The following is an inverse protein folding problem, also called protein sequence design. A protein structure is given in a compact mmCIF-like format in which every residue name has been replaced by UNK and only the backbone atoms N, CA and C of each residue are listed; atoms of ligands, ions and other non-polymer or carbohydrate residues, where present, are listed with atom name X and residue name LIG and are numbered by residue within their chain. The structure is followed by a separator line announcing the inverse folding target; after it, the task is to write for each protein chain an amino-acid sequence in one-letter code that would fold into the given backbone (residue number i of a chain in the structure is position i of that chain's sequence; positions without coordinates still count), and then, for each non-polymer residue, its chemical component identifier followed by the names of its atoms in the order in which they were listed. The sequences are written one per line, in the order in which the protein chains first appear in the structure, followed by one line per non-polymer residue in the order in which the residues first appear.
data_IF_005544367481
#
_entry.id   IF_005544367481
#
_cell.length_a   1.000
_cell.length_b   1.000
_cell.length_c   1.000
_cell.angle_alpha   90.00
_cell.angle_beta   90.00
_cell.angle_gamma   90.00
#
_symmetry.space_group_name_H-M   'P 1'
#
loop_
_entity.id
_entity.type
_entity.pdbx_description
1 polymer ?
#
# COMPACT_ATOMS: atom_id res chain seq x y z
N UNK A 1 16.73 33.07 -47.77
CA UNK A 1 16.38 31.85 -46.92
C UNK A 1 15.78 32.29 -46.03
N UNK A 2 14.11 32.18 -46.44
CA UNK A 2 13.23 32.00 -46.03
C UNK A 2 12.23 31.46 -45.81
N UNK A 3 12.28 30.28 -46.69
CA UNK A 3 10.73 29.60 -47.03
C UNK A 3 10.84 28.48 -46.58
N UNK A 4 12.14 27.93 -45.76
CA UNK A 4 12.43 26.92 -45.06
C UNK A 4 11.84 26.90 -43.49
N UNK A 5 11.58 27.95 -42.53
CA UNK A 5 11.19 28.03 -42.04
C UNK A 5 9.45 27.89 -41.55
N UNK A 6 9.04 28.04 -42.70
CA UNK A 6 7.49 28.47 -42.95
C UNK A 6 6.87 26.61 -42.85
N UNK A 7 7.61 25.54 -43.69
CA UNK A 7 7.57 24.42 -43.95
C UNK A 7 7.65 23.40 -42.23
N UNK A 8 8.60 23.32 -41.71
CA UNK A 8 8.70 22.87 -40.90
C UNK A 8 8.66 23.03 -39.55
N UNK A 9 7.81 24.09 -39.02
CA UNK A 9 7.73 24.68 -37.70
C UNK A 9 5.92 23.22 -37.91
N UNK A 10 5.38 23.52 -38.62
CA UNK A 10 3.92 23.07 -38.23
C UNK A 10 4.32 21.21 -38.59
N UNK A 11 5.43 20.84 -39.17
CA UNK A 11 5.67 19.21 -38.99
C UNK A 11 6.12 19.09 -37.85
N UNK A 12 7.03 19.84 -37.06
CA UNK A 12 7.76 19.33 -35.62
C UNK A 12 6.28 19.01 -34.39
N UNK A 13 5.79 20.49 -34.68
CA UNK A 13 4.45 20.23 -33.72
C UNK A 13 3.08 18.62 -33.84
N UNK A 14 3.18 18.02 -35.15
CA UNK A 14 2.90 16.77 -35.37
C UNK A 14 3.62 15.76 -35.02
N UNK A 15 4.39 15.69 -34.63
CA UNK A 15 5.42 14.31 -34.68
C UNK A 15 5.56 14.39 -32.79
N UNK A 16 5.58 15.79 -32.01
CA UNK A 16 5.67 15.28 -30.32
C UNK A 16 3.98 15.04 -29.92
N UNK A 17 3.28 15.05 -30.28
CA UNK A 17 1.99 14.28 -29.85
C UNK A 17 1.61 13.14 -29.68
N UNK A 18 2.51 11.83 -30.44
CA UNK A 18 2.05 10.56 -30.02
C UNK A 18 3.59 9.92 -29.09
N UNK A 19 2.99 10.36 -27.85
CA UNK A 19 3.70 10.06 -26.76
C UNK A 19 2.82 8.90 -26.36
N UNK A 20 2.29 8.08 -27.24
CA UNK A 20 1.25 7.09 -26.85
C UNK A 20 1.60 6.05 -25.63
N UNK A 21 1.65 7.04 -24.19
CA UNK A 21 2.15 6.56 -23.22
C UNK A 21 1.50 5.04 -23.13
N UNK A 22 2.31 3.66 -23.21
CA UNK A 22 1.68 2.32 -22.61
C UNK A 22 1.68 2.95 -20.90
N UNK A 23 0.47 3.00 -20.52
CA UNK A 23 0.08 3.74 -18.95
C UNK A 23 0.49 2.94 -18.06
N UNK A 24 1.34 2.77 -17.56
CA UNK A 24 2.04 2.14 -16.40
C UNK A 24 0.80 2.72 -15.32
N UNK A 25 -0.10 1.57 -15.44
CA UNK A 25 -1.20 1.53 -14.55
C UNK A 25 -0.71 2.06 -13.45
N UNK A 26 0.07 3.00 -13.03
CA UNK A 26 0.47 3.27 -11.81
C UNK A 26 -0.79 3.03 -10.71
N UNK A 27 -1.07 2.08 -9.77
CA UNK A 27 -1.90 1.84 -8.22
C UNK A 27 -1.79 3.35 -7.94
N UNK A 28 -2.86 3.79 -7.84
CA UNK A 28 -3.13 5.19 -7.23
C UNK A 28 -2.96 4.88 -5.32
N UNK A 29 -1.91 5.69 -4.92
CA UNK A 29 -2.20 4.81 -3.64
C UNK A 29 -3.36 5.35 -3.22
N UNK A 30 -4.25 4.22 -2.18
CA UNK A 30 -6.02 4.49 -2.08
C UNK A 30 -6.65 3.94 -2.85
N UNK A 31 -6.03 3.42 -3.92
CA UNK A 31 -6.90 2.66 -4.92
C UNK A 31 -7.63 1.26 -4.18
N UNK A 32 -6.99 0.81 -3.02
CA UNK A 32 -7.15 -0.67 -2.65
C UNK A 32 -7.54 0.50 -0.70
N UNK A 33 -9.05 0.11 -0.20
CA UNK A 33 -9.68 0.33 1.04
C UNK A 33 -9.40 -0.67 1.39
N UNK A 34 -9.21 -0.78 2.79
CA UNK A 34 -9.45 -1.91 3.80
C UNK A 34 -8.21 -1.78 4.71
N UNK A 35 -8.03 -2.48 5.97
CA UNK A 35 -6.83 -2.66 6.18
C UNK A 35 -6.02 -3.85 6.51
N UNK A 36 -5.38 -4.06 7.02
CA UNK A 36 -4.11 -5.23 6.67
C UNK A 36 -3.63 -5.29 8.39
N UNK A 37 -3.87 -6.56 8.86
CA UNK A 37 -2.88 -6.87 10.10
C UNK A 37 -1.69 -8.01 10.04
N UNK A 38 -0.71 -7.84 10.72
CA UNK A 38 0.72 -8.93 9.83
C UNK A 38 1.25 -8.88 11.21
N UNK A 39 1.86 -9.78 11.18
CA UNK A 39 2.89 -10.23 12.47
C UNK A 39 4.40 -9.35 12.36
N UNK A 40 5.09 -8.75 12.88
CA UNK A 40 6.57 -8.29 12.94
C UNK A 40 6.77 -8.54 14.42
N UNK A 41 8.33 -8.86 13.42
CA UNK A 41 9.25 -8.97 14.85
C UNK A 41 10.00 -7.87 15.08
N UNK A 42 10.54 -7.44 16.26
CA UNK A 42 11.61 -5.49 16.62
C UNK A 42 11.95 -6.31 17.72
N UNK A 43 13.72 -6.17 17.86
CA UNK A 43 14.58 -6.52 18.93
C UNK A 43 14.09 -7.55 19.57
N UNK A 44 13.50 -9.02 19.23
CA UNK A 44 13.30 -10.01 19.80
C UNK A 44 11.91 -10.25 20.67
N UNK A 45 11.46 -9.49 20.12
CA UNK A 45 9.50 -9.09 20.59
C UNK A 45 8.63 -9.43 19.39
N UNK A 46 7.80 -10.51 19.12
CA UNK A 46 6.62 -10.67 17.82
C UNK A 46 5.67 -9.95 17.81
N UNK A 47 5.18 -8.72 17.61
CA UNK A 47 4.11 -7.96 17.72
C UNK A 47 3.37 -7.97 16.75
N UNK A 48 2.10 -7.67 16.80
CA UNK A 48 0.91 -7.23 16.03
C UNK A 48 0.79 -5.87 15.37
N UNK A 49 0.92 -5.79 14.13
CA UNK A 49 0.77 -4.24 13.70
C UNK A 49 -0.64 -4.09 12.77
N UNK A 50 -0.80 -3.14 12.62
CA UNK A 50 -2.13 -2.64 11.47
C UNK A 50 -1.75 -1.59 10.67
N UNK A 51 -1.88 -1.78 9.19
CA UNK A 51 -1.39 -0.50 8.07
C UNK A 51 -2.90 -0.75 6.95
N UNK A 52 -3.52 0.71 6.81
CA UNK A 52 -4.13 0.63 5.80
C UNK A 52 -3.66 0.01 4.79
N UNK A 53 -4.42 0.01 4.04
CA UNK A 53 -4.29 -1.11 2.25
C UNK A 53 -3.48 0.02 1.42
N UNK A 54 -3.68 1.94 1.74
CA UNK A 54 -3.14 2.52 1.07
C UNK A 54 -1.59 3.10 1.80
N UNK A 55 -0.75 1.60 2.45
CA UNK A 55 0.51 1.94 3.53
C UNK A 55 0.38 2.89 4.02
N UNK A 56 -0.85 4.18 4.26
CA UNK A 56 -0.90 5.05 5.27
C UNK A 56 -1.06 4.57 6.69
N UNK A 57 -0.75 5.15 7.90
CA UNK A 57 -1.39 5.00 9.00
C UNK A 57 -1.04 3.66 9.76
N UNK A 58 0.48 3.24 9.44
CA UNK A 58 1.04 1.95 10.27
C UNK A 58 1.15 2.46 12.11
N UNK A 59 0.56 1.39 12.82
CA UNK A 59 0.84 1.35 14.06
C UNK A 59 0.45 0.06 14.16
N UNK A 60 1.54 0.21 15.66
CA UNK A 60 1.37 -1.41 16.32
C UNK A 60 -0.20 -1.49 17.15
N UNK A 61 -0.67 -2.48 17.44
CA UNK A 61 -1.40 -3.15 18.54
C UNK A 61 -1.05 -3.96 18.99
N UNK A 62 -1.09 -2.80 20.38
CA UNK A 62 -0.51 -3.41 21.89
C UNK A 62 -1.51 -4.59 22.18
N UNK A 63 -0.61 -5.84 22.41
CA UNK A 63 -1.12 -6.81 22.93
C UNK A 63 -0.24 -6.70 24.47
N UNK A 64 -1.10 -7.47 25.72
CA UNK A 64 -0.38 -8.09 26.52
C UNK A 64 0.26 -9.43 26.74
N UNK A 65 0.54 -10.13 25.62
CA UNK A 65 1.43 -10.89 25.53
C UNK A 65 2.35 -10.90 24.50
N UNK A 66 3.52 -11.36 25.55
CA UNK A 66 4.87 -11.92 24.93
C UNK A 66 4.41 -12.28 23.55
N UNK A 67 5.54 -12.53 22.86
CA UNK A 67 5.07 -13.48 20.97
C UNK A 67 4.03 -13.35 21.07
N UNK A 68 3.38 -12.58 19.87
CA UNK A 68 2.14 -12.53 19.24
C UNK A 68 1.93 -13.03 17.78
N UNK A 69 1.25 -13.60 17.35
CA UNK A 69 1.34 -14.48 15.73
C UNK A 69 0.01 -14.83 15.29
N UNK A 70 -0.02 -14.94 14.03
CA UNK A 70 -1.11 -15.66 13.31
C UNK A 70 -2.56 -14.40 13.58
N UNK A 71 -2.34 -13.35 13.18
CA UNK A 71 -3.66 -12.56 13.86
C UNK A 71 -4.33 -12.63 12.84
N UNK A 72 -6.01 -12.80 13.04
CA UNK A 72 -7.18 -12.45 12.02
C UNK A 72 -8.12 -11.58 12.68
N UNK A 73 -8.81 -10.79 11.49
CA UNK A 73 -10.09 -10.28 11.60
C UNK A 73 -11.09 -11.57 11.98
N UNK A 74 -11.85 -10.77 13.21
CA UNK A 74 -13.23 -11.06 13.34
C UNK A 74 -14.20 -10.73 12.18
N UNK A 75 -15.58 -11.51 11.50
CA UNK A 75 -15.86 -11.44 10.81
C UNK A 75 -16.45 -9.95 10.76
N UNK A 76 -17.16 -9.65 11.84
CA UNK A 76 -17.76 -7.99 11.63
C UNK A 76 -16.41 -6.80 11.54
N UNK A 77 -15.15 -7.32 11.75
CA UNK A 77 -14.04 -6.33 11.77
C UNK A 77 -14.16 -5.50 12.58
N UNK A 78 -14.57 -5.82 13.95
CA UNK A 78 -14.58 -4.81 14.98
C UNK A 78 -13.54 -5.55 15.76
N UNK A 79 -12.73 -6.94 15.95
CA UNK A 79 -12.28 -7.46 16.67
C UNK A 79 -10.67 -8.04 15.98
N UNK A 80 -10.01 -8.42 16.35
CA UNK A 80 -8.63 -9.50 16.29
C UNK A 80 -8.64 -9.97 16.92
N UNK A 81 -8.29 -11.21 16.72
CA UNK A 81 -7.89 -12.81 17.50
C UNK A 81 -6.23 -12.89 16.90
N UNK A 82 -5.73 -13.33 17.72
CA UNK A 82 -4.15 -13.86 17.47
C UNK A 82 -3.99 -14.90 18.76
N UNK A 83 -2.71 -15.45 18.27
CA UNK A 83 -2.43 -16.35 19.36
C UNK A 83 -1.26 -16.00 19.88
N UNK A 84 -0.87 -15.63 21.77
CA UNK A 84 0.17 -15.41 22.09
C UNK A 84 1.10 -16.49 22.83
N UNK A 85 1.54 -16.51 23.89
CA UNK A 85 2.70 -17.36 24.38
C UNK A 85 2.17 -18.71 25.22
N UNK A 86 0.88 -18.05 25.84
CA UNK A 86 -0.04 -18.79 26.99
C UNK A 86 -1.30 -18.86 26.27
N UNK A 87 -1.88 -18.53 24.92
CA UNK A 87 -3.40 -19.15 24.30
C UNK A 87 -3.31 -18.04 23.27
N UNK A 88 -4.61 -18.13 23.11
CA UNK A 88 -5.45 -17.49 22.14
C UNK A 88 -6.33 -16.28 22.99
N UNK A 89 -5.91 -14.88 22.29
CA UNK A 89 -6.32 -13.66 22.96
C UNK A 89 -7.02 -13.26 21.64
N UNK A 90 -8.12 -11.52 21.84
CA UNK A 90 -8.54 -10.85 21.14
C UNK A 90 -8.54 -9.82 21.46
N UNK A 91 -8.86 -8.83 20.48
CA UNK A 91 -8.20 -7.43 20.95
C UNK A 91 -9.51 -6.68 20.07
#
# INVERSE_FOLDING_TARGET
MSRYKKMVLPLVIFITFLSAGCGTASVKPGMFKGKIIFKSHDRGSSDIYMVNADSTKLHAIRTDSAYSFAPSFSPDRKKIIFQGAKGIYTV
#
